data_IF_457086759690
#
_entry.id   IF_457086759690
#
_cell.length_a   1.000
_cell.length_b   1.000
_cell.length_c   1.000
_cell.angle_alpha   90.00
_cell.angle_beta   90.00
_cell.angle_gamma   90.00
#
_symmetry.space_group_name_H-M   'P 1'
#
loop_
_entity.id
_entity.type
_entity.pdbx_description
1 polymer ?
#
# COMPACT_ATOMS: atom_id res chain seq x y z
N UNK A 1 13.22 23.92 -1.61
CA UNK A 1 14.10 23.29 -0.73
C UNK A 1 14.95 21.72 -1.10
N UNK A 2 16.05 22.14 -0.86
CA UNK A 2 16.90 20.98 -0.85
C UNK A 2 16.03 19.96 0.28
N UNK A 3 16.07 18.50 0.03
CA UNK A 3 15.83 18.04 1.38
C UNK A 3 17.81 17.00 1.02
N UNK A 4 17.71 17.02 2.65
CA UNK A 4 19.28 16.24 2.64
C UNK A 4 19.90 15.64 4.05
N UNK A 5 18.49 15.58 4.38
CA UNK A 5 18.32 14.50 5.46
C UNK A 5 17.09 13.35 5.31
N UNK A 6 16.84 12.51 5.66
CA UNK A 6 15.26 11.39 5.81
C UNK A 6 15.54 10.83 6.84
N UNK A 7 14.23 10.57 7.24
CA UNK A 7 13.78 10.15 8.57
C UNK A 7 12.78 9.21 8.70
N UNK A 8 13.75 8.16 9.12
CA UNK A 8 12.12 6.67 8.76
C UNK A 8 11.06 6.71 10.17
N UNK A 9 10.11 6.39 9.84
CA UNK A 9 9.23 6.25 11.46
C UNK A 9 8.34 5.00 11.08
N UNK A 10 8.22 4.19 11.56
CA UNK A 10 7.17 2.78 11.32
C UNK A 10 6.53 2.66 12.29
N UNK A 11 5.52 2.33 11.69
CA UNK A 11 4.12 2.42 12.54
C UNK A 11 3.53 0.88 12.35
N UNK A 12 4.29 0.10 13.62
CA UNK A 12 4.42 -1.78 14.10
C UNK A 12 3.04 -1.99 14.19
N UNK A 13 1.92 -2.17 13.52
CA UNK A 13 0.97 -3.05 14.62
C UNK A 13 0.38 -4.68 13.93
N UNK A 14 0.02 -5.40 14.69
CA UNK A 14 0.16 -7.12 13.91
C UNK A 14 -1.07 -6.70 13.44
N UNK A 15 -0.66 -7.28 11.89
CA UNK A 15 -1.92 -7.02 10.77
C UNK A 15 -2.20 -8.46 10.14
N UNK A 16 -1.56 -9.53 10.69
CA UNK A 16 -2.60 -10.54 10.85
C UNK A 16 -3.73 -11.17 10.85
N UNK A 17 -4.16 -12.26 10.24
CA UNK A 17 -5.31 -12.64 11.33
C UNK A 17 -4.96 -12.92 12.62
N UNK A 18 -6.17 -13.04 13.82
CA UNK A 18 -6.07 -13.82 14.67
C UNK A 18 -6.67 -14.95 14.75
N UNK A 19 -5.85 -15.95 15.51
CA UNK A 19 -6.09 -17.42 15.65
C UNK A 19 -7.41 -17.63 17.11
N UNK A 20 -8.29 -18.12 17.04
CA UNK A 20 -9.42 -18.38 18.07
C UNK A 20 -9.19 -19.85 18.42
N UNK A 21 -9.32 -19.29 19.72
CA UNK A 21 -9.17 -20.74 20.75
C UNK A 21 -9.79 -22.02 20.29
N UNK A 22 -11.07 -21.74 19.69
CA UNK A 22 -11.93 -22.64 19.15
C UNK A 22 -11.30 -23.23 17.98
N UNK A 23 -10.52 -22.72 17.07
CA UNK A 23 -9.89 -23.72 16.18
C UNK A 23 -11.03 -22.23 15.25
N UNK A 24 -9.73 -22.11 14.23
CA UNK A 24 -10.36 -21.07 12.98
C UNK A 24 -9.31 -19.37 12.82
N UNK A 25 -9.32 -18.94 11.73
CA UNK A 25 -8.59 -17.35 11.91
C UNK A 25 -9.92 -16.30 11.24
N UNK A 26 -9.32 -15.11 12.28
CA UNK A 26 -10.66 -14.12 11.73
C UNK A 26 -9.55 -12.97 11.54
N UNK A 27 -10.42 -11.66 10.92
CA UNK A 27 -10.04 -10.83 10.53
C UNK A 27 -10.31 -9.53 11.58
N UNK A 28 -9.76 -9.20 12.05
CA UNK A 28 -9.82 -8.19 13.32
C UNK A 28 -10.37 -6.81 12.38
N UNK A 29 -11.74 -6.16 12.58
CA UNK A 29 -12.24 -5.42 12.45
C UNK A 29 -13.58 -5.19 12.83
N UNK A 30 -14.50 -4.20 12.57
CA UNK A 30 -15.93 -3.73 12.60
C UNK A 30 -16.65 -4.44 11.72
N UNK A 31 -18.39 -4.98 12.16
CA UNK A 31 -19.03 -5.78 11.17
C UNK A 31 -19.30 -4.68 10.10
N UNK A 32 -19.28 -3.51 10.18
CA UNK A 32 -19.70 -2.69 8.58
C UNK A 32 -18.74 -2.30 8.09
N UNK A 33 -18.40 -1.95 7.08
CA UNK A 33 -17.15 -2.11 6.46
C UNK A 33 -16.96 -0.56 6.50
N UNK A 34 -17.80 0.23 6.37
CA UNK A 34 -17.64 2.07 6.25
C UNK A 34 -17.34 2.54 7.67
N UNK A 35 -18.01 1.73 9.01
CA UNK A 35 -17.63 1.26 9.93
C UNK A 35 -16.04 1.48 10.48
N UNK A 36 -15.52 0.67 9.83
CA UNK A 36 -14.52 -0.09 9.96
C UNK A 36 -13.67 0.86 9.45
N UNK A 37 -13.48 1.30 8.14
CA UNK A 37 -12.86 2.13 7.35
C UNK A 37 -12.68 3.54 8.13
N UNK A 38 -13.45 3.93 8.83
CA UNK A 38 -13.82 5.41 9.74
C UNK A 38 -12.95 5.08 10.67
N UNK A 39 -13.21 4.06 11.59
CA UNK A 39 -12.31 3.43 12.69
C UNK A 39 -10.94 3.36 12.67
N UNK A 40 -10.48 2.94 11.37
CA UNK A 40 -9.38 2.76 10.75
C UNK A 40 -8.24 4.53 10.68
N UNK A 41 -8.94 4.91 10.15
CA UNK A 41 -8.64 6.41 9.44
C UNK A 41 -8.45 7.07 10.76
N UNK A 42 -9.32 7.28 11.80
CA UNK A 42 -8.85 7.53 13.11
C UNK A 42 -7.99 7.03 14.31
N UNK A 43 -7.68 5.68 13.85
CA UNK A 43 -6.47 4.68 14.77
C UNK A 43 -5.12 5.31 13.65
N UNK A 44 -4.90 5.20 12.82
CA UNK A 44 -3.71 6.22 11.64
C UNK A 44 -3.86 7.40 12.35
N UNK A 45 -4.69 8.43 12.27
CA UNK A 45 -4.95 9.71 12.73
C UNK A 45 -3.74 9.71 14.23
N UNK A 46 -4.22 8.98 15.12
CA UNK A 46 -3.78 8.75 16.38
C UNK A 46 -2.74 8.51 16.34
N UNK A 47 -2.21 7.54 15.35
CA UNK A 47 -0.65 7.08 15.40
C UNK A 47 -0.18 7.95 14.64
N UNK A 48 -0.38 8.80 13.81
CA UNK A 48 0.04 10.26 13.05
C UNK A 48 0.32 10.80 14.39
N UNK A 49 -0.57 11.45 14.88
CA UNK A 49 -0.35 12.57 16.05
C UNK A 49 0.53 12.09 17.28
N UNK A 50 0.73 11.08 17.31
CA UNK A 50 1.71 10.34 18.08
C UNK A 50 3.26 10.73 18.23
N UNK A 51 3.32 10.45 16.29
CA UNK A 51 4.44 10.23 15.90
C UNK A 51 5.18 11.81 15.76
N UNK A 52 3.98 12.51 15.46
CA UNK A 52 4.35 14.41 15.32
C UNK A 52 4.75 14.73 16.48
N UNK A 53 4.10 14.47 17.62
CA UNK A 53 4.18 14.86 19.04
C UNK A 53 6.01 14.31 19.50
N UNK A 54 6.56 13.48 19.19
CA UNK A 54 7.54 12.24 19.93
C UNK A 54 9.06 13.74 19.31
N UNK A 55 8.79 13.61 20.55
CA UNK A 55 10.37 14.90 20.89
C UNK A 55 11.56 14.41 19.97
N UNK A 56 11.62 12.87 19.49
CA UNK A 56 13.11 12.35 19.16
C UNK A 56 13.49 12.57 17.19
N UNK A 57 12.16 13.45 16.35
CA UNK A 57 12.74 13.53 14.86
C UNK A 57 12.95 14.82 14.92
N UNK A 58 13.12 14.83 13.83
CA UNK A 58 14.41 16.55 13.29
C UNK A 58 13.40 17.40 12.90
N UNK A 59 13.05 18.75 13.66
CA UNK A 59 12.08 19.19 13.11
C UNK A 59 12.35 20.29 11.95
N UNK A 60 13.92 20.12 11.48
CA UNK A 60 14.74 20.78 10.28
C UNK A 60 13.76 20.71 9.16
N UNK A 61 13.33 21.72 8.76
CA UNK A 61 12.36 21.82 7.28
C UNK A 61 13.77 21.17 6.20
N UNK A 62 14.75 20.82 6.15
CA UNK A 62 15.38 19.76 5.20
C UNK A 62 15.88 18.76 5.03
N UNK A 63 14.59 18.28 6.87
CA UNK A 63 14.72 16.84 6.61
C UNK A 63 12.85 16.42 6.44
N UNK A 64 13.17 15.09 5.33
CA UNK A 64 11.98 14.85 4.93
C UNK A 64 11.41 13.32 6.04
N UNK A 65 10.36 13.53 6.73
CA UNK A 65 9.96 12.15 7.67
C UNK A 65 9.37 11.50 6.27
N UNK A 66 9.41 9.57 6.54
CA UNK A 66 8.43 9.16 6.12
C UNK A 66 7.92 8.37 6.95
N UNK A 67 6.41 8.51 7.13
CA UNK A 67 5.86 7.39 7.83
C UNK A 67 5.14 6.70 7.07
N UNK A 68 5.93 5.09 7.89
CA UNK A 68 5.08 3.88 7.02
C UNK A 68 4.00 3.07 8.04
N UNK A 69 2.87 2.60 7.38
CA UNK A 69 2.27 1.96 8.13
C UNK A 69 2.35 0.57 7.10
N UNK A 70 1.66 -0.24 7.82
CA UNK A 70 1.85 -1.71 7.37
C UNK A 70 1.48 -2.44 6.24
N UNK A 71 1.61 -3.27 5.53
CA UNK A 71 0.49 -4.27 4.56
C UNK A 71 -0.95 -4.76 5.18
N UNK A 72 -1.85 -4.36 4.63
CA UNK A 72 -3.07 -4.98 5.47
C UNK A 72 -3.70 -3.77 6.36
N UNK A 73 -3.26 -2.89 6.74
CA UNK A 73 -3.31 -1.75 7.64
C UNK A 73 -4.71 -1.44 6.99
N UNK A 74 -5.52 -1.16 5.92
CA UNK A 74 -7.08 -1.08 6.19
C UNK A 74 -7.43 -2.39 4.77
N UNK A 75 -7.82 -3.75 6.09
CA UNK A 75 -8.19 -4.86 5.99
C UNK A 75 -9.37 -4.77 6.37
N UNK A 76 -10.56 -5.24 6.13
CA UNK A 76 -11.71 -5.36 6.69
C UNK A 76 -12.16 -6.67 7.03
N UNK A 77 -13.23 -7.11 7.84
CA UNK A 77 -13.25 -8.60 8.27
C UNK A 77 -13.77 -9.53 7.60
N UNK A 78 -13.91 -9.67 5.90
CA UNK A 78 -14.06 -10.67 5.34
C UNK A 78 -12.28 -10.72 4.68
N UNK A 79 -11.54 -9.87 4.99
CA UNK A 79 -10.14 -9.90 4.31
C UNK A 79 -9.98 -8.90 3.11
N UNK A 80 -11.34 -8.29 2.62
CA UNK A 80 -11.26 -6.62 1.50
C UNK A 80 -12.29 -5.99 2.05
N UNK A 81 -12.35 -5.02 2.16
CA UNK A 81 -13.57 -3.98 1.63
C UNK A 81 -13.89 -3.95 0.44
N UNK A 82 -15.32 -3.92 0.09
CA UNK A 82 -16.28 -3.17 -0.74
C UNK A 82 -15.27 -2.09 -1.51
N UNK A 83 -15.51 -1.88 -2.80
CA UNK A 83 -14.76 -1.17 -3.21
C UNK A 83 -15.18 0.61 -3.32
N UNK A 84 -16.70 0.27 -2.69
CA UNK A 84 -17.31 1.66 -2.71
C UNK A 84 -17.07 2.34 -1.45
N UNK A 85 -16.03 1.50 -0.40
CA UNK A 85 -15.33 2.06 1.14
C UNK A 85 -14.08 2.10 0.71
N UNK A 86 -13.67 2.31 -0.14
CA UNK A 86 -12.41 2.87 -0.66
C UNK A 86 -12.29 4.30 -0.47
N UNK A 87 -13.29 4.79 -1.31
CA UNK A 87 -13.87 6.50 -1.27
C UNK A 87 -13.87 6.88 0.40
N UNK A 88 -14.05 6.21 1.46
CA UNK A 88 -14.27 6.36 2.70
C UNK A 88 -12.49 6.73 3.31
N UNK A 89 -11.90 5.67 2.97
CA UNK A 89 -10.45 5.52 3.26
C UNK A 89 -9.85 6.88 2.81
N UNK A 90 -10.23 7.05 0.93
CA UNK A 90 -9.38 8.25 0.95
C UNK A 90 -9.51 9.52 1.33
N UNK A 91 -10.62 9.67 1.06
CA UNK A 91 -11.22 10.88 1.84
C UNK A 91 -10.88 11.57 3.22
N UNK A 92 -10.68 10.17 4.50
CA UNK A 92 -10.17 10.57 5.61
C UNK A 92 -8.73 10.48 5.36
N UNK A 93 -8.16 9.60 4.81
CA UNK A 93 -6.51 10.27 4.68
C UNK A 93 -5.78 11.30 4.32
N UNK A 94 -6.94 11.57 3.18
CA UNK A 94 -6.78 13.08 2.42
C UNK A 94 -7.18 14.41 3.58
N UNK A 95 -8.18 14.06 4.14
CA UNK A 95 -8.55 15.35 5.23
C UNK A 95 -7.76 15.50 6.17
N UNK A 96 -6.98 14.26 6.92
CA UNK A 96 -6.20 14.50 8.04
C UNK A 96 -4.26 15.33 7.34
N UNK A 97 -4.19 14.38 6.14
CA UNK A 97 -2.86 14.63 5.90
C UNK A 97 -2.74 15.89 4.85
N UNK A 98 -3.97 16.80 4.67
CA UNK A 98 -3.25 17.96 4.52
C UNK A 98 -3.43 19.26 5.09
N UNK A 99 -3.24 18.89 6.36
CA UNK A 99 -3.12 19.57 7.44
C UNK A 99 -1.83 20.51 7.08
N UNK A 100 -0.98 21.67 7.64
CA UNK A 100 0.31 22.11 7.42
C UNK A 100 1.22 21.63 8.54
N UNK A 101 0.52 21.09 9.46
CA UNK A 101 1.66 20.44 10.19
C UNK A 101 2.28 19.32 10.05
N UNK A 102 1.83 18.63 8.53
CA UNK A 102 2.54 17.97 8.02
C UNK A 102 3.64 18.23 6.88
N UNK A 103 3.52 19.53 6.58
CA UNK A 103 4.61 19.67 5.60
C UNK A 103 6.35 19.23 6.13
N UNK A 104 6.66 19.09 5.14
CA UNK A 104 8.02 18.13 4.75
C UNK A 104 7.69 16.67 5.63
N UNK A 105 6.40 16.24 5.49
CA UNK A 105 6.30 14.46 5.85
C UNK A 105 5.64 13.75 4.17
N UNK A 106 6.13 12.90 4.22
CA UNK A 106 5.54 11.60 2.90
C UNK A 106 5.19 10.58 4.00
N UNK A 107 3.55 10.12 3.74
CA UNK A 107 2.86 9.17 3.75
C UNK A 107 2.51 7.82 3.22
N UNK A 108 3.42 7.38 3.76
CA UNK A 108 2.73 5.32 3.15
C UNK A 108 2.11 5.20 4.37
N UNK A 109 0.76 5.07 3.77
CA UNK A 109 -0.36 4.86 4.49
C UNK A 109 -0.75 3.59 5.00
N UNK A 110 0.00 2.49 4.63
CA UNK A 110 -0.55 1.18 4.57
C UNK A 110 -1.21 0.69 3.67
N UNK A 111 -1.33 -0.77 3.44
CA UNK A 111 -2.19 -1.20 2.46
C UNK A 111 -3.77 -1.20 2.53
N UNK A 112 -3.99 -0.62 1.63
CA UNK A 112 -5.68 -0.73 1.57
C UNK A 112 -6.23 -2.45 0.65
N UNK A 113 -7.06 -3.47 1.02
CA UNK A 113 -7.27 -4.47 0.12
C UNK A 113 -8.99 -4.12 -0.08
N UNK A 114 -9.00 -3.80 -1.63
CA UNK A 114 -10.35 -3.55 -2.15
C UNK A 114 -11.33 -5.27 -3.01
N UNK A 115 -12.63 -5.18 -3.01
CA UNK A 115 -13.09 -5.77 -3.53
C UNK A 115 -14.38 -5.29 -4.52
N UNK A 116 -14.54 -6.26 -5.90
CA UNK A 116 -15.70 -6.14 -6.70
C UNK A 116 -15.73 -7.02 -7.21
N UNK A 117 -17.27 -7.54 -8.00
CA UNK A 117 -17.45 -8.19 -8.79
C UNK A 117 -17.82 -7.17 -10.22
N UNK A 118 -16.77 -9.09 -10.69
CA UNK A 118 -16.06 -8.76 -12.30
C UNK A 118 -15.46 -9.57 -12.82
N UNK A 119 -15.25 -9.34 -14.33
CA UNK A 119 -14.82 -10.24 -14.93
C UNK A 119 -13.22 -10.08 -15.09
N UNK A 120 -12.46 -11.55 -15.27
CA UNK A 120 -10.82 -11.90 -15.76
C UNK A 120 -10.74 -11.54 -16.80
N UNK A 121 -11.40 -11.69 -17.79
CA UNK A 121 -11.20 -11.39 -19.08
C UNK A 121 -11.83 -10.18 -19.88
N UNK A 122 -12.27 -9.35 -18.99
CA UNK A 122 -12.80 -7.87 -19.58
C UNK A 122 -12.53 -6.54 -18.30
N UNK A 123 -12.44 -5.59 -18.96
CA UNK A 123 -12.42 -4.36 -17.61
C UNK A 123 -13.65 -4.36 -16.96
N UNK A 124 -14.56 -4.72 -17.43
CA UNK A 124 -15.90 -4.20 -17.04
C UNK A 124 -15.79 -4.78 -15.86
N UNK A 125 -16.69 -3.77 -14.62
CA UNK A 125 -17.77 -4.34 -14.12
C UNK A 125 -18.42 -5.32 -13.77
N UNK A 126 -18.89 -5.97 -15.07
CA UNK A 126 -19.90 -6.95 -15.06
C UNK A 126 -19.25 -8.28 -15.03
N UNK A 127 -19.62 -9.50 -13.90
CA UNK A 127 -19.66 -10.52 -13.80
C UNK A 127 -19.48 -11.36 -12.34
N UNK A 128 -19.27 -12.37 -12.30
CA UNK A 128 -19.26 -12.74 -11.20
C UNK A 128 -18.10 -13.50 -10.19
N UNK A 129 -17.15 -12.66 -10.40
CA UNK A 129 -16.03 -13.30 -10.10
C UNK A 129 -15.97 -12.07 -8.65
N UNK A 130 -15.19 -12.33 -7.66
CA UNK A 130 -14.56 -11.90 -6.80
C UNK A 130 -13.28 -11.10 -6.53
N UNK A 131 -12.83 -9.91 -7.80
CA UNK A 131 -11.77 -9.26 -7.93
C UNK A 131 -11.62 -8.50 -6.72
N UNK A 132 -10.04 -8.69 -6.34
CA UNK A 132 -9.67 -8.08 -5.41
C UNK A 132 -8.77 -7.48 -5.38
N UNK A 133 -7.88 -6.02 -5.30
CA UNK A 133 -6.36 -5.23 -5.20
C UNK A 133 -6.05 -4.94 -4.30
N UNK A 134 -5.12 -5.24 -3.90
CA UNK A 134 -4.08 -4.48 -2.93
C UNK A 134 -3.40 -3.13 -3.18
N UNK A 135 -3.69 -2.32 -2.73
CA UNK A 135 -3.08 -0.91 -2.93
C UNK A 135 -2.75 -0.15 -1.99
N UNK A 136 -2.02 0.57 -2.12
CA UNK A 136 -0.45 1.87 -0.82
C UNK A 136 -0.79 2.72 -1.44
N UNK A 137 -1.70 3.95 -0.54
CA UNK A 137 -1.73 4.99 -0.77
C UNK A 137 -0.47 6.43 -0.29
N UNK A 138 0.01 6.80 -1.53
CA UNK A 138 1.30 7.59 -1.18
C UNK A 138 0.43 8.96 -0.89
N UNK A 139 0.80 9.46 0.32
CA UNK A 139 0.22 11.25 0.39
C UNK A 139 1.59 12.02 0.73
N UNK A 140 1.68 13.11 0.59
CA UNK A 140 2.52 14.45 0.50
C UNK A 140 1.44 14.64 1.51
N UNK A 141 2.26 14.88 2.77
CA UNK A 141 1.74 16.15 4.11
C UNK A 141 1.65 17.62 3.84
N UNK A 142 0.62 18.32 4.02
CA UNK A 142 0.61 19.26 4.27
C UNK A 142 -0.25 20.32 3.37
N UNK A 143 -0.71 19.76 1.94
CA UNK A 143 -0.56 19.83 0.93
C UNK A 143 -2.12 19.12 0.95
N UNK A 144 -3.52 20.08 -0.01
CA UNK A 144 -4.43 18.78 -0.36
C UNK A 144 -4.26 18.21 -2.02
N UNK A 145 -3.73 17.48 -2.10
CA UNK A 145 -3.43 16.48 -3.54
C UNK A 145 -4.23 15.47 -3.37
N UNK A 146 -3.99 14.65 -4.81
CA UNK A 146 -4.51 13.49 -4.49
C UNK A 146 -3.39 12.57 -4.65
N UNK A 147 -3.68 11.43 -4.08
CA UNK A 147 -2.89 10.02 -3.42
C UNK A 147 -2.07 9.88 -4.43
N UNK A 148 -1.06 9.26 -4.77
CA UNK A 148 0.00 8.52 -5.32
C UNK A 148 -0.84 7.11 -5.13
N UNK A 149 -1.38 5.85 -5.64
CA UNK A 149 -1.56 4.36 -5.87
C UNK A 149 -0.47 3.73 -6.35
N UNK A 150 0.03 2.82 -5.30
CA UNK A 150 1.03 1.76 -5.99
C UNK A 150 -0.11 0.61 -5.55
N UNK A 151 0.20 -0.50 -6.80
CA UNK A 151 -0.53 -1.55 -6.28
C UNK A 151 0.05 -2.78 -6.24
N UNK A 152 0.18 -3.64 -5.73
CA UNK A 152 0.75 -4.83 -5.13
C UNK A 152 0.67 -5.97 -6.11
N UNK A 153 1.38 -5.94 -7.18
CA UNK A 153 0.74 -7.07 -8.28
C UNK A 153 1.07 -8.51 -7.86
N UNK A 154 1.53 -9.26 -6.95
CA UNK A 154 1.40 -10.38 -6.47
C UNK A 154 0.58 -10.80 -4.93
N UNK A 155 -0.10 -11.67 -5.22
CA UNK A 155 -1.20 -12.44 -4.44
C UNK A 155 -0.06 -12.99 -3.33
N UNK A 156 -0.15 -12.63 -2.09
CA UNK A 156 0.41 -13.82 -1.12
C UNK A 156 -0.79 -15.24 -0.59
N UNK A 157 -0.07 -16.10 -0.01
CA UNK A 157 -0.58 -17.00 0.28
C UNK A 157 -1.26 -16.90 1.77
N UNK A 158 -0.50 -15.83 2.37
CA UNK A 158 -1.12 -14.98 3.62
C UNK A 158 -2.01 -13.56 3.54
N UNK A 159 -2.40 -13.28 2.18
CA UNK A 159 -3.44 -12.06 1.27
C UNK A 159 -4.92 -12.43 2.44
N UNK A 160 -5.42 -14.00 2.15
CA UNK A 160 -7.00 -14.46 2.27
C UNK A 160 -6.22 -15.59 3.24
N UNK A 161 -7.35 -16.27 4.18
CA UNK A 161 -7.62 -17.02 5.56
C UNK A 161 -7.64 -18.12 4.38
N UNK A 162 -7.21 -19.73 4.97
CA UNK A 162 -7.13 -20.97 3.67
C UNK A 162 -8.41 -21.59 3.87
N UNK A 163 -8.82 -22.58 2.98
CA UNK A 163 -10.46 -23.33 2.78
C UNK A 163 -9.59 -24.00 4.51
N UNK A 164 -8.90 -24.94 4.75
CA UNK A 164 -8.60 -25.44 6.12
C UNK A 164 -9.03 -25.01 7.41
N UNK A 165 -8.57 -23.33 7.63
CA UNK A 165 -9.14 -23.24 8.69
C UNK A 165 -10.36 -23.21 9.04
N UNK A 166 -10.93 -23.45 10.27
CA UNK A 166 -12.52 -23.66 11.03
C UNK A 166 -12.66 -22.36 10.47
N UNK A 167 -13.33 -22.17 9.51
CA UNK A 167 -13.42 -20.60 8.89
C UNK A 167 -14.97 -20.28 9.31
N UNK A 168 -15.30 -18.95 9.73
CA UNK A 168 -16.45 -18.45 9.74
C UNK A 168 -17.53 -18.26 8.48
N UNK A 169 -18.09 -18.86 7.92
CA UNK A 169 -18.60 -19.63 6.60
C UNK A 169 -19.17 -18.03 6.05
N UNK A 170 -18.69 -16.72 6.47
CA UNK A 170 -18.95 -15.22 5.89
C UNK A 170 -17.22 -14.95 5.03
N UNK A 171 -16.25 -15.48 5.44
CA UNK A 171 -15.11 -14.89 5.38
C UNK A 171 -14.47 -15.09 3.96
N UNK A 172 -13.83 -14.63 3.24
CA UNK A 172 -13.53 -14.78 1.70
C UNK A 172 -12.22 -15.42 1.95
N UNK A 173 -11.75 -16.68 1.38
CA UNK A 173 -10.84 -17.29 1.54
C UNK A 173 -10.16 -17.22 0.12
N UNK A 174 -8.63 -17.72 -0.02
CA UNK A 174 -7.38 -17.51 -0.94
C UNK A 174 -8.80 -18.11 -1.92
N UNK A 175 -9.36 -19.11 -1.74
CA UNK A 175 -10.34 -19.92 -3.36
C UNK A 175 -11.19 -19.07 -3.61
N UNK A 176 -11.76 -18.42 -2.95
CA UNK A 176 -13.13 -17.28 -3.45
C UNK A 176 -12.89 -15.91 -4.03
N UNK A 177 -11.54 -15.54 -3.70
CA UNK A 177 -11.00 -14.62 -4.81
C UNK A 177 -10.48 -14.36 -5.81
N UNK A 178 -10.27 -13.76 -6.66
CA UNK A 178 -8.86 -13.48 -7.89
C UNK A 178 -8.12 -12.04 -8.12
N UNK A 179 -7.14 -12.47 -7.64
CA UNK A 179 -5.96 -11.16 -8.55
C UNK A 179 -5.73 -10.47 -9.84
N UNK A 180 -6.48 -9.20 -9.92
CA UNK A 180 -6.13 -9.50 -11.58
C UNK A 180 -4.11 -9.09 -11.51
N UNK A 181 -3.77 -9.66 -12.26
CA UNK A 181 -2.35 -9.46 -12.61
C UNK A 181 -1.72 -8.39 -13.63
N UNK A 182 -0.30 -7.81 -13.60
CA UNK A 182 0.03 -6.73 -14.21
C UNK A 182 -0.20 -6.87 -16.20
N UNK A 183 -1.13 -6.07 -16.56
CA UNK A 183 -1.11 -6.13 -17.56
C UNK A 183 -2.39 -6.97 -17.86
N UNK A 184 -3.46 -7.51 -17.28
CA UNK A 184 -4.48 -8.59 -17.45
C UNK A 184 -5.67 -7.21 -17.17
N UNK A 185 -6.54 -8.03 -18.21
CA UNK A 185 -8.08 -7.27 -18.23
C UNK A 185 -8.62 -7.55 -16.48
N UNK A 186 -9.44 -6.51 -16.13
CA UNK A 186 -10.41 -6.63 -14.80
C UNK A 186 -9.19 -6.21 -13.83
N UNK A 187 -8.26 -5.20 -14.46
CA UNK A 187 -8.06 -4.15 -12.75
C UNK A 187 -8.73 -3.42 -12.80
N UNK A 188 -9.20 -2.52 -11.43
CA UNK A 188 -10.01 -0.98 -11.27
C UNK A 188 -8.79 -0.12 -11.32
N UNK A 189 -7.48 -0.20 -10.45
CA UNK A 189 -6.25 0.97 -11.02
C UNK A 189 -5.10 0.10 -11.55
N UNK A 190 -4.60 0.92 -12.34
CA UNK A 190 -3.37 0.14 -12.80
C UNK A 190 -2.98 0.69 -13.92
N UNK A 191 -1.86 0.97 -14.79
CA UNK A 191 -1.61 0.60 -16.76
C UNK A 191 -1.49 -0.89 -16.45
N UNK A 192 -1.62 -1.22 -17.92
CA UNK A 192 -1.33 -2.59 -18.23
C UNK A 192 -0.20 -3.08 -19.03
N UNK A 193 1.12 -2.04 -18.09
CA UNK A 193 2.16 -2.08 -17.80
C UNK A 193 3.04 -3.39 -18.01
N UNK A 194 3.51 -3.82 -18.64
CA UNK A 194 4.50 -5.43 -18.19
C UNK A 194 5.35 -4.69 -17.63
N UNK A 195 6.58 -5.76 -16.84
CA UNK A 195 7.53 -6.00 -16.49
C UNK A 195 8.78 -5.40 -17.27
N UNK A 196 9.56 -4.40 -17.27
CA UNK A 196 10.85 -4.20 -18.41
C UNK A 196 11.17 -3.19 -17.61
N UNK A 197 12.19 -2.30 -18.52
CA UNK A 197 13.50 -0.91 -18.54
C UNK A 197 12.43 0.11 -18.39
N UNK A 198 12.24 1.01 -17.34
CA UNK A 198 11.62 1.95 -17.49
C UNK A 198 10.00 1.92 -17.59
N UNK A 199 9.51 0.62 -17.35
CA UNK A 199 7.98 0.33 -17.28
C UNK A 199 7.63 0.85 -15.36
N UNK A 200 8.00 1.12 -14.73
CA UNK A 200 7.39 1.45 -13.50
C UNK A 200 7.63 2.66 -12.97
N UNK A 201 8.10 3.83 -14.59
CA UNK A 201 8.62 4.54 -14.22
C UNK A 201 7.31 5.81 -15.62
N UNK A 202 6.77 5.21 -16.00
CA UNK A 202 5.91 5.21 -17.05
C UNK A 202 4.40 5.78 -16.60
N UNK A 203 4.81 6.28 -15.32
CA UNK A 203 2.82 6.75 -14.89
C UNK A 203 2.95 8.03 -15.29
N UNK A 204 1.83 7.97 -16.33
CA UNK A 204 1.02 9.56 -16.29
C UNK A 204 0.19 10.05 -15.46
N UNK A 205 -0.29 8.94 -14.78
CA UNK A 205 -1.41 9.52 -13.61
C UNK A 205 -0.57 9.05 -12.21
N UNK A 206 -0.70 9.62 -11.34
CA UNK A 206 -1.01 9.37 -9.36
C UNK A 206 -2.01 7.87 -9.45
N UNK A 207 -2.49 7.44 -10.22
CA UNK A 207 -3.19 6.05 -9.99
C UNK A 207 -3.23 4.62 -10.93
N UNK A 208 -1.67 5.37 -11.46
CA UNK A 208 -0.85 4.19 -12.48
C UNK A 208 -0.55 3.15 -11.94
N UNK A 209 -0.52 3.10 -10.77
CA UNK A 209 -0.51 1.69 -9.92
C UNK A 209 1.09 1.62 -9.67
N UNK A 210 1.69 2.09 -10.23
CA UNK A 210 3.63 1.54 -10.41
C UNK A 210 4.26 2.35 -9.33
N UNK A 211 5.44 1.46 -9.19
CA UNK A 211 6.19 1.17 -7.83
C UNK A 211 7.20 2.53 -7.87
N UNK A 212 7.67 3.08 -8.83
CA UNK A 212 8.79 4.32 -9.58
C UNK A 212 8.21 5.35 -9.87
N UNK A 213 8.41 6.54 -8.58
CA UNK A 213 7.87 7.94 -8.58
C UNK A 213 9.25 8.80 -8.16
N UNK A 214 9.09 10.12 -8.76
CA UNK A 214 9.52 11.56 -7.59
C UNK A 214 8.38 12.20 -7.49
N UNK A 215 9.13 12.87 -5.75
CA UNK A 215 8.49 12.87 -5.00
C UNK A 215 9.73 13.97 -3.92
N UNK A 216 9.10 14.91 -3.38
CA UNK A 216 9.95 15.87 -2.32
C UNK A 216 11.32 16.23 -3.27
N UNK A 217 11.29 15.83 -4.11
CA UNK A 217 12.78 16.14 -5.17
C UNK A 217 13.69 14.75 -5.40
N UNK A 218 13.42 13.56 -4.77
CA UNK A 218 13.98 12.53 -4.58
C UNK A 218 13.09 11.23 -5.48
N UNK A 219 14.08 10.53 -5.67
CA UNK A 219 13.70 8.90 -7.09
C UNK A 219 13.34 8.41 -5.80
N UNK A 220 11.62 7.50 -5.36
CA UNK A 220 11.11 6.33 -5.32
C UNK A 220 10.89 5.14 -5.52
N UNK A 221 11.34 4.16 -5.00
CA UNK A 221 10.65 2.73 -5.38
C UNK A 221 9.71 2.42 -4.26
N UNK A 222 8.54 1.89 -4.72
CA UNK A 222 7.53 1.29 -3.82
C UNK A 222 7.25 -0.08 -4.44
N UNK A 223 7.39 -1.62 -3.23
CA UNK A 223 6.64 -2.21 -3.81
C UNK A 223 6.41 -3.28 -2.32
N UNK A 224 5.15 -3.99 -2.12
CA UNK A 224 4.52 -4.60 -1.61
C UNK A 224 4.62 -6.01 -0.75
N UNK A 225 5.39 -6.10 0.20
CA UNK A 225 5.54 -7.39 0.89
C UNK A 225 6.36 -8.10 -0.44
N UNK A 226 5.13 -9.62 -0.57
CA UNK A 226 5.39 -10.54 -1.84
C UNK A 226 6.33 -9.88 -3.53
N UNK A 227 5.75 -8.73 -3.49
CA UNK A 227 6.42 -7.90 -4.96
C UNK A 227 8.06 -8.09 -4.50
N UNK A 228 8.71 -7.38 -3.17
CA UNK A 228 9.88 -7.74 -2.86
C UNK A 228 10.71 -8.70 -3.49
N UNK A 229 10.03 -9.43 -2.60
CA UNK A 229 10.27 -11.06 -2.57
C UNK A 229 10.07 -11.67 -4.15
N UNK A 230 9.88 -11.51 -5.25
CA UNK A 230 9.36 -11.88 -6.03
C UNK A 230 10.50 -10.73 -7.19
N UNK A 231 11.31 -9.60 -6.22
CA UNK A 231 11.95 -8.63 -7.27
C UNK A 231 11.31 -7.65 -8.32
N UNK A 232 10.13 -7.07 -7.82
CA UNK A 232 9.39 -6.81 -9.02
C UNK A 232 9.63 -5.46 -9.50
N UNK A 233 10.81 -4.57 -8.38
CA UNK A 233 11.22 -3.31 -9.37
C UNK A 233 12.62 -3.75 -9.42
N UNK A 234 13.64 -5.04 -9.57
CA UNK A 234 14.54 -5.08 -9.67
C UNK A 234 14.23 -5.70 -11.37
N UNK A 235 13.06 -6.51 -11.92
CA UNK A 235 12.79 -6.94 -13.44
C UNK A 235 12.27 -5.98 -13.44
N UNK A 236 12.39 -4.29 -13.40
CA UNK A 236 12.03 -3.21 -14.11
C UNK A 236 12.43 -2.09 -13.43
N UNK A 237 13.82 -2.11 -14.20
CA UNK A 237 15.06 -0.85 -13.84
C UNK A 237 14.76 0.35 -14.32
N UNK A 238 15.38 1.22 -14.15
CA UNK A 238 14.88 2.71 -14.91
C UNK A 238 15.29 2.32 -16.46
N UNK A 239 14.32 2.91 -16.95
CA UNK A 239 14.90 3.42 -18.44
C UNK A 239 15.89 4.30 -18.65
N UNK A 240 16.25 4.51 -20.18
CA UNK A 240 17.33 5.42 -20.28
C UNK A 240 16.78 6.67 -20.16
N UNK A 241 17.45 7.44 -19.34
CA UNK A 241 17.60 8.90 -18.78
C UNK A 241 16.69 8.59 -17.14
N UNK A 242 15.77 8.11 -16.94
CA UNK A 242 15.30 8.20 -15.67
C UNK A 242 16.18 7.92 -15.09
N UNK A 243 15.67 8.54 -13.43
CA UNK A 243 16.21 8.75 -12.33
C UNK A 243 16.22 7.25 -11.91
N UNK A 244 17.47 7.04 -10.98
CA UNK A 244 17.38 6.08 -10.25
C UNK A 244 16.98 6.13 -8.97
N UNK A 245 16.29 4.56 -7.91
CA UNK A 245 15.89 5.00 -7.08
C UNK A 245 16.91 5.23 -5.60
N UNK A 246 16.07 5.97 -4.97
CA UNK A 246 17.27 6.68 -4.07
C UNK A 246 16.78 6.07 -2.95
N UNK A 247 15.36 5.83 -2.23
CA UNK A 247 14.51 5.75 -1.54
C UNK A 247 13.59 4.29 -1.55
N UNK A 248 14.01 3.16 -1.12
CA UNK A 248 13.20 2.11 -1.43
C UNK A 248 12.32 1.82 -0.55
N UNK A 249 10.73 1.96 -0.80
CA UNK A 249 10.01 1.86 0.51
C UNK A 249 9.05 0.42 0.35
N UNK A 250 8.96 -0.42 1.43
CA UNK A 250 8.53 -1.76 1.48
C UNK A 250 7.80 -2.04 2.54
N UNK A 251 6.26 -1.29 2.54
CA UNK A 251 5.13 -1.85 3.30
C UNK A 251 5.03 -3.24 3.22
N UNK A 252 4.75 -3.46 4.93
CA UNK A 252 5.11 -5.44 4.78
C UNK A 252 4.18 -5.82 5.98
N UNK A 253 3.87 -7.23 5.88
CA UNK A 253 3.07 -7.46 7.05
C UNK A 253 4.02 -9.02 7.29
N UNK A 254 5.36 -8.91 7.80
CA UNK A 254 5.84 -9.50 7.91
C UNK A 254 7.12 -10.16 7.30
N UNK A 255 6.94 -9.98 6.50
CA UNK A 255 8.44 -10.32 5.31
C UNK A 255 9.58 -8.98 5.66
N UNK A 256 11.05 -9.44 5.49
CA UNK A 256 12.21 -9.22 5.81
C UNK A 256 12.46 -8.46 4.48
N UNK A 257 13.72 -7.57 4.23
CA UNK A 257 13.91 -7.15 3.31
C UNK A 257 15.01 -7.81 2.73
N UNK A 258 15.21 -8.16 1.40
CA UNK A 258 15.88 -9.26 0.84
C UNK A 258 16.96 -8.36 -0.32
N UNK A 259 18.47 -8.72 0.17
CA UNK A 259 19.36 -8.05 -0.17
C UNK A 259 19.10 -8.23 -1.90
N UNK A 260 19.25 -9.44 -2.07
CA UNK A 260 18.83 -9.13 -3.86
C UNK A 260 17.91 -8.33 -4.35
N UNK A 261 16.74 -8.26 -4.04
CA UNK A 261 15.52 -7.70 -4.45
C UNK A 261 15.37 -6.35 -4.46
N UNK A 262 17.08 -5.15 -3.74
CA UNK A 262 17.05 -4.00 -3.28
C UNK A 262 17.62 -3.34 -4.37
N UNK A 263 16.55 -2.37 -4.67
CA UNK A 263 17.04 -1.66 -6.28
C UNK A 263 17.62 -0.09 -6.01
N UNK A 264 17.66 0.30 -4.77
CA UNK A 264 18.04 1.75 -4.16
C UNK A 264 19.80 1.75 -4.84
N UNK A 265 20.19 2.76 -4.93
CA UNK A 265 21.36 3.27 -5.60
C UNK A 265 22.26 2.63 -4.46
N UNK A 266 23.79 2.95 -4.66
CA UNK A 266 24.79 2.95 -3.24
C UNK A 266 24.58 3.96 -2.49
N UNK A 267 24.43 3.87 -1.10
CA UNK A 267 23.98 4.78 -0.01
C UNK A 267 22.55 4.96 -0.44
N UNK A 268 21.72 4.67 -0.59
CA UNK A 268 20.36 5.21 -0.96
C UNK A 268 20.10 4.22 0.17
N UNK A 269 18.89 4.60 1.00
CA UNK A 269 17.85 4.25 2.19
C UNK A 269 16.94 3.11 1.57
N UNK A 270 16.69 1.97 2.27
CA UNK A 270 15.59 1.31 2.29
C UNK A 270 14.98 0.84 3.91
N UNK A 271 13.72 1.06 3.59
CA UNK A 271 12.73 0.98 4.67
C UNK A 271 11.58 -0.31 4.37
#
# INVERSE_FOLDING_TARGET
MAINKVQFIAYEINTFPIELITGGCLYKGLPDPATDAKARVKLFEDALLAAHADSAWDRNKNTLKIFMAPEFYFRGTRGAYPIENHGVVMAGLKDILKDVMFEGWLFVCGSVIVRWLGDMASTKKAGNATLVQNIVPVIKGGVDEEPRVVIKEHMSGIDFIKVNDKIKRSDFTIADVRHPLAGKPGRFWGNNAKTGSGKESQGLTKYSGLGIFDECGLTFGLEVCLDHALKRLRKSPPGRNQAFVQLQLIPSAGMEIIDEAVVAVKNGLVM
#
